data_IF_107430574798
#
_entry.id   IF_107430574798
#
_cell.length_a   1.000
_cell.length_b   1.000
_cell.length_c   1.000
_cell.angle_alpha   90.00
_cell.angle_beta   90.00
_cell.angle_gamma   90.00
#
_symmetry.space_group_name_H-M   'P 1'
#
loop_
_entity.id
_entity.type
_entity.pdbx_description
1 polymer ?
#
# COMPACT_ATOMS: atom_id res chain seq x y z
N UNK A 1 33.52 26.04 -28.07
CA UNK A 1 32.91 24.78 -28.30
C UNK A 1 33.72 23.66 -27.71
N UNK A 2 33.03 22.93 -27.55
CA UNK A 2 33.67 21.37 -26.88
C UNK A 2 32.10 20.48 -26.46
N UNK A 3 32.18 19.01 -26.78
CA UNK A 3 30.84 18.52 -26.59
C UNK A 3 31.62 16.74 -26.35
N UNK A 4 30.86 16.35 -25.59
CA UNK A 4 30.79 15.21 -24.94
C UNK A 4 29.07 14.50 -24.71
N UNK A 5 28.05 14.05 -25.34
CA UNK A 5 28.65 12.73 -25.87
C UNK A 5 27.50 11.20 -25.33
N UNK A 6 27.14 11.03 -25.51
CA UNK A 6 26.47 10.41 -24.86
C UNK A 6 26.93 8.51 -25.26
N UNK A 7 27.14 7.69 -24.01
CA UNK A 7 27.26 6.75 -23.80
C UNK A 7 26.75 6.17 -22.42
N UNK A 8 25.80 4.59 -22.70
CA UNK A 8 25.65 3.87 -23.76
C UNK A 8 25.56 2.66 -22.94
N UNK A 9 24.33 1.82 -23.11
CA UNK A 9 23.94 0.73 -22.07
C UNK A 9 24.61 -0.20 -22.60
N UNK A 10 24.91 -1.25 -21.62
CA UNK A 10 25.12 -3.07 -21.54
C UNK A 10 24.91 -3.56 -20.55
N UNK A 11 24.22 -4.41 -21.19
CA UNK A 11 23.54 -5.57 -20.60
C UNK A 11 24.48 -7.02 -21.05
N UNK A 12 25.34 -7.54 -19.58
CA UNK A 12 25.71 -8.95 -20.20
C UNK A 12 25.00 -9.99 -19.67
N UNK A 13 24.50 -10.68 -20.27
CA UNK A 13 24.07 -11.94 -20.25
C UNK A 13 24.91 -13.03 -19.93
N UNK A 14 25.04 -14.31 -18.64
CA UNK A 14 26.27 -15.04 -18.85
C UNK A 14 25.20 -16.15 -18.84
N UNK A 15 24.98 -17.25 -19.93
CA UNK A 15 24.30 -18.52 -19.67
C UNK A 15 25.40 -19.46 -19.44
N UNK A 16 25.27 -20.17 -18.93
CA UNK A 16 26.23 -21.46 -18.38
C UNK A 16 25.69 -22.74 -18.00
N UNK A 17 25.33 -23.84 -18.96
CA UNK A 17 24.86 -24.98 -18.34
C UNK A 17 26.26 -25.93 -18.69
N UNK A 18 25.60 -26.88 -17.88
CA UNK A 18 26.63 -28.52 -18.04
C UNK A 18 25.70 -29.67 -17.49
N UNK A 19 25.30 -30.59 -18.66
CA UNK A 19 24.43 -31.53 -18.23
C UNK A 19 25.78 -33.09 -18.86
N UNK A 20 25.12 -33.83 -17.82
CA UNK A 20 26.15 -35.36 -18.06
C UNK A 20 26.24 -35.53 -16.86
N UNK A 21 26.04 -37.42 -16.38
CA UNK A 21 25.54 -38.67 -17.26
C UNK A 21 25.13 -39.41 -15.98
N UNK A 22 24.16 -40.36 -16.20
CA UNK A 22 24.37 -42.16 -16.02
C UNK A 22 24.48 -42.06 -14.02
N UNK A 23 24.26 -42.92 -13.38
CA UNK A 23 23.89 -44.71 -13.59
C UNK A 23 24.39 -45.70 -13.06
N UNK A 24 24.17 -46.95 -12.55
CA UNK A 24 23.21 -47.22 -11.74
C UNK A 24 23.03 -48.25 -10.86
N UNK A 25 21.90 -48.31 -10.31
CA UNK A 25 21.76 -49.76 -9.45
C UNK A 25 23.00 -50.76 -8.33
N UNK A 26 22.92 -50.46 -7.12
CA UNK A 26 23.06 -52.20 -5.83
C UNK A 26 23.48 -51.75 -4.42
N UNK A 27 22.62 -52.52 -3.62
CA UNK A 27 21.25 -53.30 -3.09
C UNK A 27 21.47 -53.43 -2.03
N UNK A 28 20.46 -53.73 -1.59
CA UNK A 28 19.75 -54.57 -0.26
C UNK A 28 20.20 -54.27 1.33
N UNK A 29 19.95 -53.23 1.78
CA UNK A 29 19.62 -53.67 3.63
C UNK A 29 18.29 -53.01 4.06
N UNK A 30 17.73 -54.35 4.46
CA UNK A 30 16.34 -54.53 5.25
C UNK A 30 16.05 -53.90 6.53
N UNK A 31 15.13 -53.53 7.52
CA UNK A 31 15.22 -53.05 8.62
C UNK A 31 15.46 -52.46 9.51
N UNK A 32 15.02 -50.79 10.23
CA UNK A 32 13.78 -51.27 10.81
C UNK A 32 13.05 -50.00 10.65
N UNK A 33 11.66 -49.88 10.68
CA UNK A 33 10.79 -49.07 10.86
C UNK A 33 10.83 -48.35 12.35
N UNK A 34 10.93 -47.24 12.61
CA UNK A 34 9.81 -46.38 13.59
C UNK A 34 9.30 -45.48 12.72
N UNK A 35 7.91 -45.80 13.28
CA UNK A 35 6.59 -44.52 12.53
C UNK A 35 7.08 -43.44 13.39
N UNK A 36 7.21 -42.26 12.69
CA UNK A 36 7.98 -41.41 13.03
C UNK A 36 6.48 -41.05 12.11
N UNK A 37 5.79 -40.28 13.49
CA UNK A 37 4.81 -39.57 13.41
C UNK A 37 4.89 -38.20 12.49
N UNK A 38 4.59 -37.91 11.45
CA UNK A 38 4.34 -36.92 10.52
C UNK A 38 3.37 -36.48 10.71
N UNK A 39 3.04 -35.97 11.78
CA UNK A 39 1.27 -35.01 12.08
C UNK A 39 2.05 -33.58 12.03
N UNK A 40 1.91 -33.02 10.67
CA UNK A 40 2.50 -31.75 10.19
C UNK A 40 2.27 -30.60 11.42
N UNK A 41 3.72 -30.06 11.48
CA UNK A 41 3.66 -28.62 11.83
C UNK A 41 3.27 -28.15 10.61
N UNK A 42 2.11 -27.42 10.44
CA UNK A 42 1.82 -26.41 9.93
C UNK A 42 2.51 -25.11 10.30
N UNK A 43 3.55 -25.17 9.42
CA UNK A 43 4.16 -23.99 9.67
C UNK A 43 3.74 -23.21 9.55
N UNK A 44 3.59 -22.12 10.65
CA UNK A 44 2.97 -20.45 10.56
C UNK A 44 3.20 -19.52 9.86
N UNK A 45 2.56 -19.74 8.27
CA UNK A 45 3.66 -18.83 7.30
C UNK A 45 3.05 -17.41 7.86
N UNK A 46 4.05 -16.85 7.84
CA UNK A 46 4.43 -16.01 9.23
C UNK A 46 3.25 -14.47 8.77
N UNK A 47 2.33 -14.31 9.71
CA UNK A 47 0.91 -14.17 9.50
C UNK A 47 0.81 -12.34 8.47
N UNK A 48 0.45 -13.01 7.61
CA UNK A 48 1.05 -11.79 6.31
C UNK A 48 0.05 -10.17 6.91
N UNK A 49 0.78 -9.37 6.34
CA UNK A 49 0.44 -8.13 7.07
C UNK A 49 -1.11 -8.04 7.17
N UNK A 50 -1.64 -7.00 7.73
CA UNK A 50 -3.24 -6.91 7.77
C UNK A 50 -3.59 -6.70 6.56
N UNK A 51 -4.32 -7.02 6.06
CA UNK A 51 -5.01 -6.98 4.43
C UNK A 51 -5.24 -5.55 4.32
N UNK A 52 -4.69 -5.05 3.36
CA UNK A 52 -5.23 -3.70 2.76
C UNK A 52 -6.58 -3.79 3.01
N UNK A 53 -7.38 -2.48 2.97
CA UNK A 53 -8.73 -1.97 2.77
C UNK A 53 -9.08 -2.43 1.20
N UNK A 54 -10.03 -2.82 0.53
CA UNK A 54 -10.09 -2.74 -0.72
C UNK A 54 -10.37 -1.60 -0.85
N UNK A 55 -10.28 -1.07 -2.24
CA UNK A 55 -10.64 0.21 -3.23
C UNK A 55 -12.08 0.29 -3.43
N UNK A 56 -12.46 1.85 -3.38
CA UNK A 56 -13.30 2.30 -2.95
C UNK A 56 -14.88 1.40 -3.52
N UNK A 57 -15.62 1.21 -3.61
CA UNK A 57 -16.77 0.69 -3.79
C UNK A 57 -16.47 -1.19 -4.43
N UNK A 58 -15.33 -1.35 -4.58
CA UNK A 58 -14.97 -2.52 -4.76
C UNK A 58 -15.66 -3.57 -3.79
N UNK A 59 -15.89 -3.53 -2.93
CA UNK A 59 -16.39 -4.30 -1.49
C UNK A 59 -17.42 -4.91 -1.91
N UNK A 60 -18.44 -3.98 -3.10
CA UNK A 60 -19.73 -4.35 -3.40
C UNK A 60 -19.89 -5.47 -4.57
N UNK A 61 -19.19 -5.33 -5.26
CA UNK A 61 -18.91 -5.74 -6.84
C UNK A 61 -18.08 -7.23 -7.04
N UNK A 62 -17.04 -7.59 -5.91
CA UNK A 62 -16.31 -8.50 -5.64
C UNK A 62 -16.39 -9.82 -4.87
N UNK A 63 -16.09 -10.58 -5.49
CA UNK A 63 -15.94 -12.20 -5.02
C UNK A 63 -15.03 -12.05 -4.09
N UNK A 64 -14.96 -13.80 -3.39
CA UNK A 64 -13.98 -13.84 -2.45
C UNK A 64 -12.42 -13.92 -2.67
N UNK A 65 -12.10 -14.88 -4.18
CA UNK A 65 -11.11 -15.42 -4.58
C UNK A 65 -10.73 -13.87 -5.85
N UNK A 66 -11.56 -13.20 -6.15
CA UNK A 66 -11.11 -11.74 -6.52
C UNK A 66 -10.58 -10.28 -5.72
N UNK A 67 -11.30 -10.73 -4.04
CA UNK A 67 -10.79 -10.33 -2.91
C UNK A 67 -9.26 -10.68 -2.89
N UNK A 68 -9.02 -11.75 -2.85
CA UNK A 68 -7.84 -12.42 -2.33
C UNK A 68 -6.79 -12.01 -3.44
N UNK A 69 -7.31 -11.98 -4.59
CA UNK A 69 -6.49 -11.63 -6.07
C UNK A 69 -6.13 -10.51 -5.65
N UNK A 70 -7.15 -9.72 -5.32
CA UNK A 70 -6.90 -7.61 -5.08
C UNK A 70 -5.68 -7.35 -4.09
N UNK A 71 -6.09 -8.28 -3.30
CA UNK A 71 -5.03 -8.07 -1.65
C UNK A 71 -3.55 -8.57 -1.97
N UNK A 72 -3.38 -9.39 -3.06
CA UNK A 72 -2.07 -10.37 -3.29
C UNK A 72 -1.42 -8.86 -4.01
N UNK A 73 -2.30 -8.67 -4.95
CA UNK A 73 -1.99 -7.24 -5.64
C UNK A 73 -1.37 -6.12 -4.70
N UNK A 74 -2.12 -5.46 -4.18
CA UNK A 74 -2.10 -4.52 -2.87
C UNK A 74 -0.67 -5.16 -2.42
N UNK A 75 -1.02 -6.10 -1.74
CA UNK A 75 0.90 -6.83 -1.20
C UNK A 75 2.32 -6.35 -2.21
N UNK A 76 1.97 -7.04 -3.49
CA UNK A 76 2.92 -6.50 -4.42
C UNK A 76 3.34 -5.24 -4.88
N UNK A 77 2.85 -4.57 -4.70
CA UNK A 77 2.96 -2.96 -5.16
C UNK A 77 3.03 -2.17 -4.04
N UNK A 78 2.95 -2.45 -2.87
CA UNK A 78 3.48 -1.35 -1.51
C UNK A 78 4.76 -1.23 -1.61
N UNK A 79 5.37 -2.00 -2.01
CA UNK A 79 7.12 -1.94 -1.21
C UNK A 79 7.63 -0.85 -2.50
N UNK A 80 6.70 -1.43 -3.72
CA UNK A 80 7.43 -0.38 -5.14
C UNK A 80 7.02 0.87 -5.01
N UNK A 81 5.37 1.41 -4.20
CA UNK A 81 5.26 2.56 -4.08
C UNK A 81 5.58 2.89 -2.80
N UNK A 82 6.25 2.60 -1.91
CA UNK A 82 6.82 2.75 -1.00
C UNK A 82 8.26 3.58 -1.07
N UNK A 83 9.27 2.72 -2.31
CA UNK A 83 10.33 3.08 -2.41
C UNK A 83 9.85 4.70 -3.53
N UNK A 84 9.49 4.64 -4.33
CA UNK A 84 8.89 6.05 -5.42
C UNK A 84 8.42 6.97 -4.29
N UNK A 85 7.81 6.62 -3.00
CA UNK A 85 7.41 7.83 -2.12
C UNK A 85 8.46 8.37 -1.39
N UNK A 86 9.54 7.47 -1.09
CA UNK A 86 10.70 7.77 -0.19
C UNK A 86 11.88 8.98 -1.71
N UNK A 87 11.57 8.43 -2.94
CA UNK A 87 12.62 9.10 -3.86
C UNK A 87 12.09 9.84 -3.81
N UNK A 88 10.54 10.56 -4.16
CA UNK A 88 9.99 11.94 -4.56
C UNK A 88 10.01 12.82 -2.85
N UNK A 89 9.79 12.17 -1.78
CA UNK A 89 10.36 13.19 -0.63
C UNK A 89 12.16 13.53 -0.72
N UNK A 90 12.87 12.31 -1.14
CA UNK A 90 14.22 12.92 -1.12
C UNK A 90 14.79 14.12 -1.87
N UNK A 91 13.70 14.18 -3.13
CA UNK A 91 13.46 15.05 -4.86
C UNK A 91 12.94 16.34 -3.89
N UNK A 92 11.78 15.89 -3.40
CA UNK A 92 11.13 17.07 -3.23
C UNK A 92 11.85 18.32 -1.99
N UNK A 93 13.09 17.61 -0.93
CA UNK A 93 13.55 18.31 0.17
C UNK A 93 15.03 18.49 -0.64
N UNK A 94 15.87 18.44 -1.63
CA UNK A 94 16.43 18.52 -1.94
C UNK A 94 15.86 20.02 -3.42
N UNK A 95 14.65 20.04 -3.99
CA UNK A 95 14.37 21.24 -4.04
C UNK A 95 13.95 22.50 -3.39
N UNK A 96 13.62 22.13 -2.29
CA UNK A 96 12.90 22.96 -1.66
C UNK A 96 14.25 23.83 -1.13
N UNK A 97 15.30 23.06 -0.47
CA UNK A 97 16.84 23.25 -0.25
C UNK A 97 17.32 24.69 -1.33
N UNK A 98 16.99 23.68 -2.90
CA UNK A 98 17.72 24.90 -3.51
C UNK A 98 16.97 25.74 -3.84
N UNK A 99 15.40 25.90 -3.44
CA UNK A 99 14.18 27.28 -3.40
C UNK A 99 14.43 27.99 -2.18
N UNK A 100 15.24 27.46 -1.05
CA UNK A 100 15.59 28.44 -0.11
C UNK A 100 16.74 28.88 -0.10
N UNK A 101 18.04 28.68 -1.02
CA UNK A 101 19.23 28.96 -1.25
C UNK A 101 19.07 29.96 -1.78
N UNK A 102 18.10 30.37 -2.98
CA UNK A 102 18.08 31.93 -3.72
C UNK A 102 17.33 32.93 -2.87
N UNK A 103 16.77 32.67 -1.70
CA UNK A 103 16.27 33.91 -0.90
C UNK A 103 17.62 34.39 -0.10
N UNK A 104 16.98 35.56 0.13
CA UNK A 104 17.93 36.75 1.19
C UNK A 104 17.65 36.40 2.06
N UNK A 105 18.54 36.74 3.42
CA UNK A 105 18.59 36.15 5.18
C UNK A 105 16.94 37.18 5.48
N UNK A 106 16.54 37.76 4.86
CA UNK A 106 15.65 38.73 5.15
C UNK A 106 14.70 38.17 4.92
N UNK A 107 14.09 37.67 3.69
CA UNK A 107 13.00 36.57 2.71
C UNK A 107 12.77 35.05 3.96
N UNK A 108 13.71 34.46 4.16
CA UNK A 108 14.16 33.22 4.63
C UNK A 108 13.29 33.48 6.01
N UNK A 109 13.73 34.36 6.91
CA UNK A 109 13.37 35.15 7.98
C UNK A 109 12.03 34.98 8.16
N UNK A 110 11.41 35.38 6.76
CA UNK A 110 9.57 36.02 6.82
C UNK A 110 9.18 34.80 6.31
N UNK A 111 9.40 34.21 5.55
CA UNK A 111 9.55 32.71 5.17
C UNK A 111 8.49 31.71 6.50
N UNK A 112 9.83 31.61 7.50
CA UNK A 112 9.68 31.10 8.88
C UNK A 112 8.61 31.52 9.45
N UNK A 113 8.59 32.63 9.86
CA UNK A 113 7.26 33.55 10.50
C UNK A 113 6.35 33.03 10.10
N UNK A 114 5.93 32.92 8.68
CA UNK A 114 4.60 32.58 8.40
C UNK A 114 4.29 31.36 8.08
N UNK A 115 5.18 30.34 8.25
CA UNK A 115 5.22 28.81 7.97
C UNK A 115 4.95 28.08 9.65
N UNK A 116 5.68 29.01 11.06
CA UNK A 116 5.33 28.59 12.00
C UNK A 116 3.66 29.24 12.33
N UNK A 117 3.10 30.49 11.99
CA UNK A 117 1.95 31.24 11.66
C UNK A 117 0.75 30.14 11.38
N UNK A 118 1.07 29.73 10.09
CA UNK A 118 0.16 28.82 9.09
C UNK A 118 0.23 27.53 10.41
N UNK A 119 1.23 26.95 10.81
CA UNK A 119 1.56 25.75 11.46
C UNK A 119 0.47 26.12 12.65
N UNK A 120 0.46 27.02 13.74
CA UNK A 120 -0.12 27.45 14.90
C UNK A 120 -1.93 27.49 14.39
N UNK A 121 -1.87 28.49 13.19
CA UNK A 121 -3.58 28.21 12.50
C UNK A 121 -4.20 26.66 12.09
N UNK A 122 -3.34 25.91 11.93
CA UNK A 122 -3.79 24.56 11.63
C UNK A 122 -4.24 23.97 12.82
N UNK A 123 -3.12 23.92 13.65
CA UNK A 123 -3.33 23.00 15.37
C UNK A 123 -4.35 24.11 15.83
N UNK A 124 -4.51 25.28 15.76
CA UNK A 124 -5.84 25.53 16.77
C UNK A 124 -7.53 25.30 16.02
N UNK A 125 -6.99 25.11 14.26
CA UNK A 125 -8.56 25.00 13.87
C UNK A 125 -8.46 22.83 14.03
N UNK A 126 -7.76 22.59 14.55
CA UNK A 126 -7.59 21.25 14.63
C UNK A 126 -8.52 20.58 16.17
N UNK A 127 -8.29 21.85 17.04
CA UNK A 127 -8.54 22.12 18.50
C UNK A 127 -10.42 22.75 18.77
N UNK A 128 -10.58 22.89 17.74
CA UNK A 128 -12.32 23.33 18.17
C UNK A 128 -12.95 22.26 17.71
N UNK A 129 -13.98 21.65 18.38
CA UNK A 129 -14.84 21.16 17.81
C UNK A 129 -15.48 21.18 17.02
N UNK A 130 -16.47 20.39 15.79
CA UNK A 130 -17.01 20.76 15.11
C UNK A 130 -18.84 21.26 15.31
N UNK A 131 -18.88 22.45 15.92
CA UNK A 131 -19.88 23.00 16.56
C UNK A 131 -20.86 22.93 15.25
N UNK A 132 -21.96 22.32 14.81
CA UNK A 132 -23.51 22.55 14.43
C UNK A 132 -23.49 22.27 13.33
N UNK A 133 -23.32 21.10 12.49
CA UNK A 133 -23.81 20.51 11.49
C UNK A 133 -25.00 20.05 11.75
N UNK A 134 -26.22 20.97 11.85
CA UNK A 134 -27.70 20.51 12.31
C UNK A 134 -28.06 18.78 11.78
N UNK A 135 -28.28 17.80 12.62
CA UNK A 135 -29.09 17.07 12.14
C UNK A 135 -29.92 17.06 11.12
N UNK A 136 -30.10 16.30 9.63
CA UNK A 136 -31.35 16.77 9.02
C UNK A 136 -32.16 15.63 9.98
N UNK A 137 -33.72 16.38 9.94
CA UNK A 137 -34.57 16.11 10.59
C UNK A 137 -35.14 14.57 9.98
N UNK A 138 -35.67 13.79 10.34
CA UNK A 138 -35.75 12.35 10.25
C UNK A 138 -36.83 12.24 9.23
N UNK A 139 -36.59 11.53 7.78
CA UNK A 139 -37.89 11.42 6.34
C UNK A 139 -39.14 10.63 7.62
N UNK A 140 -39.86 11.33 7.61
CA UNK A 140 -41.70 11.18 7.50
C UNK A 140 -41.12 9.02 7.15
N UNK A 141 -41.38 8.35 7.85
CA UNK A 141 -41.46 6.67 6.83
C UNK A 141 -43.17 7.21 6.18
N UNK A 142 -42.77 5.74 5.85
CA UNK A 142 -44.46 5.78 4.27
C UNK A 142 -45.58 5.59 5.12
N UNK A 143 -46.80 6.59 5.47
CA UNK A 143 -47.92 6.65 5.99
C UNK A 143 -48.62 5.52 5.44
N UNK A 144 -48.78 4.42 6.19
CA UNK A 144 -49.89 3.91 5.47
C UNK A 144 -51.21 4.68 4.93
N UNK A 145 -51.51 4.46 4.05
CA UNK A 145 -52.79 4.57 3.48
C UNK A 145 -54.51 4.27 4.42
N UNK A 146 -54.77 5.47 4.89
CA UNK A 146 -56.17 5.02 5.32
C UNK A 146 -57.03 3.54 4.76
N UNK A 147 -57.68 3.04 6.14
CA UNK A 147 -58.60 2.19 5.76
C UNK A 147 -59.80 2.62 4.57
N UNK A 148 -59.60 1.71 3.68
CA UNK A 148 -60.93 1.62 2.81
C UNK A 148 -61.82 0.75 3.43
N UNK A 149 -63.69 1.17 3.35
CA UNK A 149 -64.42 0.35 3.86
C UNK A 149 -64.64 -0.62 2.69
N UNK A 150 -64.50 -2.02 3.50
CA UNK A 150 -65.19 -2.92 2.52
C UNK A 150 -66.64 -3.46 2.47
N UNK A 151 -67.49 -2.77 1.72
CA UNK A 151 -68.64 -2.70 1.35
C UNK A 151 -68.75 -4.34 1.07
N UNK A 152 -69.84 -5.20 1.21
CA UNK A 152 -70.44 -6.25 0.63
C UNK A 152 -70.13 -7.50 0.85
#
# INVERSE_FOLDING_TARGET
MQSVRIAGVLVTIALAGVMALGGAVDAAAQEKAPQEKQKAAAEEAPRAKPAGRLPNYYAEVVDKAQREAIYKIQQEYEPKLAELRRQLEALTKQRDEKIRAVLTPEQLKKVEQLQEEARKKREAAKAKPSQGQPAKPPKPGPEKPADKPSEQ
#
